data_IF_839990402273
#
_entry.id   IF_839990402273
#
_cell.length_a   1.000
_cell.length_b   1.000
_cell.length_c   1.000
_cell.angle_alpha   90.00
_cell.angle_beta   90.00
_cell.angle_gamma   90.00
#
_symmetry.space_group_name_H-M   'P 1'
#
loop_
_entity.id
_entity.type
_entity.pdbx_description
1 polymer ?
#
# COMPACT_ATOMS: atom_id res chain seq x y z
N UNK A 1 -22.89 24.49 27.37
CA UNK A 1 -22.42 24.41 25.91
C UNK A 1 -22.50 23.92 24.97
N UNK A 2 -23.25 23.21 24.00
CA UNK A 2 -23.27 22.22 22.94
C UNK A 2 -22.41 22.46 21.82
N UNK A 3 -21.19 21.52 21.85
CA UNK A 3 -20.78 21.23 20.78
C UNK A 3 -20.98 20.59 19.75
N UNK A 4 -20.82 21.29 18.55
CA UNK A 4 -21.09 21.32 17.23
C UNK A 4 -20.30 20.23 16.60
N UNK A 5 -21.24 19.11 16.19
CA UNK A 5 -20.05 17.79 15.30
C UNK A 5 -19.66 18.52 14.90
N UNK A 6 -17.91 17.86 14.23
CA UNK A 6 -17.21 18.32 13.81
C UNK A 6 -17.19 17.04 12.26
N UNK A 7 -18.10 17.43 11.35
CA UNK A 7 -18.45 16.15 10.46
C UNK A 7 -17.06 16.11 9.59
N UNK A 8 -16.65 15.09 8.91
CA UNK A 8 -15.86 14.86 8.37
C UNK A 8 -16.64 14.89 6.90
N UNK A 9 -15.71 15.69 6.03
CA UNK A 9 -16.54 15.76 4.47
C UNK A 9 -16.35 14.84 3.55
N UNK A 10 -15.67 13.96 4.01
CA UNK A 10 -15.40 12.49 3.19
C UNK A 10 -15.69 11.52 3.07
N UNK A 11 -15.98 11.50 4.76
CA UNK A 11 -17.08 10.12 5.42
C UNK A 11 -18.72 10.67 5.89
N UNK A 12 -19.24 10.04 4.77
CA UNK A 12 -20.54 9.98 5.04
C UNK A 12 -21.30 9.82 6.04
N UNK A 13 -20.73 9.38 7.21
CA UNK A 13 -21.13 9.31 8.70
C UNK A 13 -20.66 10.27 9.36
N UNK A 14 -21.96 10.25 11.04
CA UNK A 14 -21.37 10.75 11.81
C UNK A 14 -20.01 10.87 12.51
N UNK A 15 -19.56 11.82 12.81
CA UNK A 15 -17.91 12.07 13.32
C UNK A 15 -18.46 11.54 14.94
N UNK A 16 -17.02 10.06 15.05
CA UNK A 16 -16.74 9.97 16.37
C UNK A 16 -16.82 11.18 17.55
N UNK A 17 -17.89 10.99 18.61
CA UNK A 17 -18.29 11.88 19.49
C UNK A 17 -17.68 11.42 20.76
N UNK A 18 -16.82 11.32 21.11
CA UNK A 18 -16.79 10.66 22.93
C UNK A 18 -17.91 11.49 23.80
N UNK A 19 -18.58 10.36 24.98
CA UNK A 19 -19.24 11.02 25.40
C UNK A 19 -18.41 11.56 26.85
N UNK A 20 -17.29 11.30 26.96
CA UNK A 20 -16.66 11.82 28.07
C UNK A 20 -15.24 13.19 27.50
N UNK A 21 -15.56 14.14 27.94
CA UNK A 21 -14.57 15.33 28.11
C UNK A 21 -12.99 14.93 29.16
N UNK A 22 -12.06 14.76 28.40
CA UNK A 22 -10.73 14.54 29.41
C UNK A 22 -10.51 16.37 30.05
N UNK A 23 -11.17 16.20 31.32
CA UNK A 23 -10.78 17.22 32.93
C UNK A 23 -9.75 16.44 33.63
N UNK A 24 -8.56 16.56 33.21
CA UNK A 24 -7.42 15.92 33.82
C UNK A 24 -6.80 16.68 35.10
N UNK A 25 -7.38 18.27 35.06
CA UNK A 25 -6.77 19.43 36.02
C UNK A 25 -8.02 19.39 37.06
N UNK A 26 -9.41 19.33 37.00
CA UNK A 26 -10.25 18.90 37.92
C UNK A 26 -10.01 17.38 38.66
N UNK A 27 -9.43 16.13 38.08
CA UNK A 27 -9.58 14.90 38.35
C UNK A 27 -8.40 14.70 39.20
N UNK A 28 -7.01 15.64 38.56
CA UNK A 28 -5.67 15.59 39.78
C UNK A 28 -5.97 16.57 40.87
N UNK A 29 -6.72 17.22 40.85
CA UNK A 29 -7.12 17.80 42.19
C UNK A 29 -7.99 17.19 43.32
N UNK A 30 -8.99 16.26 42.62
CA UNK A 30 -9.75 15.22 43.40
C UNK A 30 -8.69 14.72 43.54
N UNK A 31 -7.77 14.33 43.22
CA UNK A 31 -6.87 13.05 43.61
C UNK A 31 -5.57 13.27 44.65
N UNK A 32 -5.61 14.53 45.02
CA UNK A 32 -5.04 15.22 45.94
C UNK A 32 -5.49 15.82 47.21
N UNK A 33 -6.65 15.86 46.96
CA UNK A 33 -7.63 16.20 48.24
C UNK A 33 -7.48 15.23 49.67
N UNK A 34 -7.10 15.92 50.65
CA UNK A 34 -6.74 14.93 51.81
C UNK A 34 -8.03 14.33 52.13
N UNK A 35 -9.55 14.06 51.96
CA UNK A 35 -10.53 13.53 52.50
C UNK A 35 -10.73 12.45 51.19
N UNK A 36 -11.04 11.07 51.39
CA UNK A 36 -10.61 9.97 50.85
C UNK A 36 -12.26 10.20 50.54
N UNK A 37 -13.46 8.72 49.53
CA UNK A 37 -14.15 9.03 49.19
C UNK A 37 -15.29 9.54 49.82
N UNK A 38 -14.89 10.02 50.67
CA UNK A 38 -16.46 10.30 52.02
C UNK A 38 -16.96 12.31 51.30
N UNK A 39 -15.71 12.58 50.85
CA UNK A 39 -16.58 13.62 49.08
C UNK A 39 -16.92 13.17 48.06
N UNK A 40 -16.74 12.09 47.87
CA UNK A 40 -17.35 11.75 46.35
C UNK A 40 -18.34 11.03 45.81
N UNK A 41 -18.57 11.50 44.87
CA UNK A 41 -20.05 10.75 44.67
C UNK A 41 -19.52 9.46 43.81
N UNK A 42 -19.39 8.43 44.23
CA UNK A 42 -19.02 7.02 43.57
C UNK A 42 -20.21 6.70 42.91
N UNK A 43 -21.10 7.11 42.62
CA UNK A 43 -22.33 6.94 41.53
C UNK A 43 -21.76 7.85 40.36
N UNK A 44 -21.32 8.59 40.30
CA UNK A 44 -21.14 9.68 39.72
C UNK A 44 -19.36 9.32 38.90
N UNK A 45 -18.59 8.71 39.87
CA UNK A 45 -17.60 8.24 39.24
C UNK A 45 -17.46 6.88 38.28
N UNK A 46 -18.53 5.34 39.13
CA UNK A 46 -18.80 4.56 38.11
C UNK A 46 -19.68 5.03 36.86
N UNK A 47 -20.45 5.88 36.68
CA UNK A 47 -21.49 6.15 35.78
C UNK A 47 -19.71 6.99 34.44
N UNK A 48 -19.32 7.39 34.79
CA UNK A 48 -17.85 7.98 34.24
C UNK A 48 -17.12 6.97 33.70
N UNK A 49 -17.01 6.25 34.55
CA UNK A 49 -16.25 4.53 34.27
C UNK A 49 -16.58 3.78 32.85
N UNK A 50 -17.94 3.63 33.45
CA UNK A 50 -18.77 2.68 32.00
C UNK A 50 -18.90 3.65 31.10
N UNK A 51 -18.67 5.09 30.93
CA UNK A 51 -18.58 6.08 29.89
C UNK A 51 -17.34 5.82 29.25
N UNK A 52 -16.58 6.06 29.96
CA UNK A 52 -14.94 5.69 29.48
C UNK A 52 -14.74 4.38 28.60
N UNK A 53 -15.05 3.63 29.40
CA UNK A 53 -15.41 1.85 28.85
C UNK A 53 -15.77 1.77 27.38
N UNK A 54 -16.47 1.97 27.26
CA UNK A 54 -17.40 2.50 26.28
C UNK A 54 -17.10 3.17 24.66
N UNK A 55 -16.19 4.25 25.57
CA UNK A 55 -15.38 5.19 24.40
C UNK A 55 -14.47 4.67 23.86
N UNK A 56 -13.75 4.20 24.63
CA UNK A 56 -12.49 3.20 24.45
C UNK A 56 -13.02 2.01 23.60
N UNK A 57 -13.97 1.12 23.53
CA UNK A 57 -14.94 0.12 22.73
C UNK A 57 -14.94 0.68 21.44
N UNK A 58 -15.34 1.84 21.24
CA UNK A 58 -15.81 2.86 19.97
C UNK A 58 -14.79 3.50 18.95
N UNK A 59 -13.59 3.98 20.54
CA UNK A 59 -11.57 4.10 19.85
C UNK A 59 -11.78 2.89 18.77
N UNK A 60 -11.58 1.33 19.42
CA UNK A 60 -11.12 0.49 19.00
C UNK A 60 -11.67 0.04 17.32
N UNK A 61 -12.93 -0.10 17.63
CA UNK A 61 -13.72 -0.11 16.17
C UNK A 61 -13.94 1.09 15.31
N UNK A 62 -13.79 2.42 15.59
CA UNK A 62 -13.17 3.24 14.72
C UNK A 62 -11.91 2.91 14.08
N UNK A 63 -10.78 2.75 15.22
CA UNK A 63 -9.34 2.97 14.55
C UNK A 63 -9.35 1.29 13.72
N UNK A 64 -10.02 0.48 14.26
CA UNK A 64 -10.07 -0.97 13.33
C UNK A 64 -10.76 -0.65 11.68
N UNK A 65 -11.77 0.56 11.53
CA UNK A 65 -12.63 0.67 10.68
C UNK A 65 -11.77 1.64 9.59
N UNK A 66 -11.11 2.65 10.15
CA UNK A 66 -9.87 3.52 9.60
C UNK A 66 -8.67 2.95 9.09
N UNK A 67 -8.21 2.12 9.71
CA UNK A 67 -6.99 0.75 9.03
C UNK A 67 -7.61 0.48 7.79
N UNK A 68 -9.04 -0.39 8.10
CA UNK A 68 -9.34 -1.04 6.81
C UNK A 68 -9.40 0.18 5.24
N UNK A 69 -9.66 0.79 5.88
CA UNK A 69 -9.66 1.76 4.68
C UNK A 69 -8.66 2.46 4.57
N UNK A 70 -7.57 2.10 5.02
CA UNK A 70 -6.37 2.76 4.55
C UNK A 70 -5.53 1.49 3.70
N UNK A 71 -5.47 0.14 4.69
CA UNK A 71 -5.03 -0.72 3.99
C UNK A 71 -5.95 -0.78 2.54
N UNK A 72 -7.53 -0.47 1.71
CA UNK A 72 -8.17 -0.47 0.89
C UNK A 72 -7.23 0.43 -0.26
N UNK A 73 -7.12 1.48 0.47
CA UNK A 73 -6.96 2.96 -0.79
C UNK A 73 -5.33 2.40 -0.70
N UNK A 74 -4.40 1.73 -0.16
CA UNK A 74 -2.99 1.74 -0.58
C UNK A 74 -2.94 0.34 -1.59
N UNK A 75 -3.68 -0.57 -1.17
CA UNK A 75 -3.66 -1.66 -2.42
C UNK A 75 -4.61 -1.24 -3.76
N UNK A 76 -5.26 -0.25 -3.98
CA UNK A 76 -5.77 0.19 -4.92
C UNK A 76 -4.96 1.31 -5.99
N UNK A 77 -4.24 1.72 -4.79
CA UNK A 77 -2.81 2.94 -5.51
C UNK A 77 -1.41 1.87 -5.73
N UNK A 78 -1.45 0.61 -5.44
CA UNK A 78 -0.42 -0.20 -6.03
C UNK A 78 -0.95 -0.59 -7.52
N UNK A 79 -2.37 -0.90 -7.74
CA UNK A 79 -2.75 -1.49 -8.77
C UNK A 79 -3.08 -0.88 -9.91
N UNK A 80 -3.03 -0.02 -9.19
CA UNK A 80 -2.93 1.29 -10.42
C UNK A 80 -1.76 2.00 -10.70
N UNK A 81 -0.58 1.73 -10.07
CA UNK A 81 0.55 2.07 -10.53
C UNK A 81 1.20 1.07 -11.54
N UNK A 82 1.08 -0.33 -10.87
CA UNK A 82 1.29 -1.68 -11.61
C UNK A 82 0.28 -1.35 -12.98
N UNK A 83 -1.12 -0.67 -13.28
CA UNK A 83 -1.69 -0.77 -14.41
C UNK A 83 -0.53 0.08 -15.56
N UNK A 84 -0.24 1.95 -14.82
CA UNK A 84 0.27 2.47 -15.41
C UNK A 84 1.62 2.45 -15.93
N UNK A 85 2.54 1.37 -15.48
CA UNK A 85 3.64 0.77 -16.03
C UNK A 85 3.65 -0.05 -16.97
N UNK A 86 2.75 -0.94 -17.07
CA UNK A 86 1.79 -2.09 -18.04
C UNK A 86 1.40 -0.57 -19.23
N UNK A 87 1.03 0.28 -18.87
CA UNK A 87 0.53 0.92 -20.12
C UNK A 87 2.12 1.81 -20.92
N UNK A 88 2.66 2.20 -19.88
CA UNK A 88 4.04 3.35 -19.96
C UNK A 88 4.57 1.92 -20.98
N UNK A 89 4.96 0.68 -20.54
CA UNK A 89 5.50 -0.52 -21.38
C UNK A 89 4.88 -0.04 -22.84
N UNK A 90 3.06 -0.35 -23.10
CA UNK A 90 3.01 -0.41 -24.16
C UNK A 90 3.39 0.63 -25.30
N UNK A 91 4.13 1.91 -25.11
CA UNK A 91 4.55 2.97 -25.21
C UNK A 91 6.14 3.20 -25.53
N UNK A 92 6.58 1.87 -24.98
CA UNK A 92 8.04 1.92 -25.28
C UNK A 92 8.68 2.17 -26.58
N UNK A 93 9.60 2.58 -26.87
CA UNK A 93 10.00 2.91 -28.15
C UNK A 93 10.59 1.26 -28.61
N UNK A 94 11.17 0.50 -27.83
CA UNK A 94 11.19 -1.03 -28.36
C UNK A 94 11.03 -1.52 -29.10
N UNK A 95 9.10 -1.30 -28.48
CA UNK A 95 8.40 -2.00 -29.46
C UNK A 95 8.18 -1.15 -30.44
N UNK A 96 8.92 -0.39 -31.17
CA UNK A 96 8.65 0.83 -32.13
C UNK A 96 9.90 0.41 -33.04
N UNK A 97 10.30 -1.04 -33.21
CA UNK A 97 12.33 -1.10 -33.60
C UNK A 97 12.00 -1.53 -34.75
N UNK A 98 12.43 -2.00 -35.89
CA UNK A 98 12.32 -3.26 -36.97
C UNK A 98 12.98 -3.90 -36.77
N UNK A 99 12.58 -4.84 -36.98
CA UNK A 99 13.13 -6.41 -37.09
C UNK A 99 14.75 -6.77 -36.63
N UNK A 100 15.30 -5.71 -38.06
CA UNK A 100 16.44 -5.73 -38.54
C UNK A 100 17.05 -4.87 -37.18
N UNK A 101 16.76 -3.97 -36.57
CA UNK A 101 17.49 -3.67 -35.00
C UNK A 101 17.32 -4.16 -33.74
N UNK A 102 16.34 -5.38 -33.85
CA UNK A 102 15.77 -6.49 -32.78
C UNK A 102 17.24 -7.74 -33.05
N UNK A 103 17.54 -7.69 -34.14
CA UNK A 103 18.37 -9.11 -34.56
C UNK A 103 19.64 -8.58 -34.03
N UNK A 104 19.84 -6.74 -34.47
CA UNK A 104 21.20 -6.60 -34.22
C UNK A 104 21.61 -6.74 -32.54
N UNK A 105 20.44 -5.81 -31.78
CA UNK A 105 20.57 -6.38 -30.34
C UNK A 105 20.64 -7.68 -30.01
N UNK A 106 19.88 -8.23 -30.37
CA UNK A 106 20.45 -9.91 -30.08
C UNK A 106 21.59 -10.20 -30.39
N UNK A 107 22.22 -9.92 -31.39
CA UNK A 107 23.62 -10.52 -31.64
C UNK A 107 24.73 -9.79 -30.61
N UNK A 108 24.16 -8.51 -29.98
CA UNK A 108 25.04 -7.89 -29.55
C UNK A 108 25.58 -8.76 -28.08
N UNK A 109 24.08 -8.69 -27.09
CA UNK A 109 23.69 -9.23 -25.87
C UNK A 109 24.16 -10.89 -26.36
N UNK A 110 24.05 -11.51 -27.37
CA UNK A 110 25.28 -12.97 -27.43
C UNK A 110 26.59 -12.57 -27.38
N UNK A 111 27.19 -11.81 -27.93
CA UNK A 111 28.64 -11.36 -28.58
C UNK A 111 29.11 -10.96 -26.66
N UNK A 112 28.72 -10.61 -25.93
CA UNK A 112 28.59 -10.39 -24.91
C UNK A 112 29.12 -11.40 -23.83
N UNK A 113 28.68 -12.55 -24.19
CA UNK A 113 28.21 -13.72 -23.27
C UNK A 113 26.58 -13.20 -22.19
N UNK A 114 26.15 -12.49 -22.37
CA UNK A 114 25.37 -11.64 -21.14
C UNK A 114 24.26 -12.54 -20.81
N UNK A 115 23.60 -13.31 -21.51
CA UNK A 115 22.38 -14.11 -21.36
C UNK A 115 23.53 -15.55 -21.05
N UNK A 116 24.66 -16.29 -21.13
CA UNK A 116 25.24 -17.47 -20.64
C UNK A 116 25.54 -17.07 -19.35
N UNK A 117 25.77 -15.81 -18.94
CA UNK A 117 26.38 -15.10 -17.14
C UNK A 117 24.92 -15.08 -17.10
N UNK A 118 24.12 -14.93 -17.07
CA UNK A 118 22.61 -14.29 -16.53
C UNK A 118 21.74 -15.40 -16.84
N UNK A 119 21.91 -17.39 -16.49
CA UNK A 119 20.82 -17.80 -16.40
C UNK A 119 19.52 -17.48 -15.91
N UNK A 120 18.01 -17.25 -16.50
CA UNK A 120 17.14 -16.66 -15.78
C UNK A 120 16.52 -15.28 -15.47
N UNK A 121 17.52 -14.36 -15.86
CA UNK A 121 17.63 -13.13 -16.00
C UNK A 121 15.94 -12.61 -16.90
N UNK A 122 15.36 -12.08 -16.04
CA UNK A 122 14.09 -11.44 -16.12
C UNK A 122 14.09 -10.07 -17.33
N UNK A 123 15.59 -9.73 -17.75
CA UNK A 123 15.32 -8.69 -18.49
C UNK A 123 16.58 -9.31 -19.66
N UNK A 124 16.74 -10.37 -19.86
CA UNK A 124 16.89 -10.71 -20.97
C UNK A 124 16.18 -10.48 -22.21
N UNK A 125 16.57 -10.38 -23.56
CA UNK A 125 15.71 -10.34 -24.50
C UNK A 125 14.35 -10.78 -25.00
N UNK A 126 14.58 -12.02 -24.82
CA UNK A 126 13.32 -12.65 -24.83
C UNK A 126 12.50 -12.59 -23.87
N UNK A 127 11.77 -11.22 -22.60
CA UNK A 127 11.46 -11.33 -21.74
C UNK A 127 10.58 -9.84 -21.70
N UNK A 128 11.10 -9.15 -22.88
CA UNK A 128 10.45 -7.61 -23.53
C UNK A 128 9.58 -7.57 -23.79
N UNK A 129 8.99 -8.41 -25.25
CA UNK A 129 7.63 -8.66 -25.24
C UNK A 129 7.33 -9.76 -26.64
N UNK A 130 6.19 -10.21 -26.61
CA UNK A 130 5.63 -11.41 -27.54
C UNK A 130 6.38 -11.59 -28.72
N UNK A 131 6.82 -10.20 -29.07
CA UNK A 131 7.67 -10.16 -30.66
C UNK A 131 8.92 -10.18 -30.69
N UNK A 132 9.65 -10.03 -29.63
CA UNK A 132 10.84 -10.60 -29.14
C UNK A 132 11.52 -11.52 -29.15
N UNK A 133 10.59 -12.06 -28.22
CA UNK A 133 10.42 -14.01 -27.99
C UNK A 133 10.54 -14.47 -29.58
N UNK A 134 9.50 -14.19 -29.99
CA UNK A 134 9.13 -15.05 -31.15
C UNK A 134 10.48 -14.66 -32.25
N UNK A 135 10.77 -13.42 -32.39
CA UNK A 135 12.38 -13.13 -33.22
C UNK A 135 13.09 -13.68 -32.42
N UNK A 136 13.55 -13.86 -31.36
CA UNK A 136 14.72 -14.74 -30.74
C UNK A 136 14.76 -16.53 -30.82
N UNK A 137 13.70 -16.71 -31.43
CA UNK A 137 13.47 -18.12 -31.57
C UNK A 137 13.22 -18.64 -33.39
N UNK A 138 13.86 -17.61 -34.20
CA UNK A 138 13.45 -17.88 -35.74
C UNK A 138 14.77 -18.46 -36.01
N UNK A 139 15.15 -19.59 -36.90
CA UNK A 139 16.51 -20.10 -37.27
C UNK A 139 17.35 -19.17 -37.75
N UNK A 140 17.20 -18.01 -38.36
CA UNK A 140 17.83 -17.00 -39.04
C UNK A 140 18.97 -16.13 -37.60
N UNK A 141 18.14 -15.90 -35.94
CA UNK A 141 18.37 -15.75 -35.00
C UNK A 141 19.53 -16.99 -34.11
N UNK A 142 19.71 -17.80 -34.71
CA UNK A 142 19.80 -19.78 -34.08
C UNK A 142 21.52 -19.40 -33.96
N UNK A 143 22.23 -18.52 -35.02
CA UNK A 143 23.35 -17.98 -33.96
C UNK A 143 23.73 -17.87 -32.81
N UNK A 144 22.97 -17.52 -32.63
CA UNK A 144 22.93 -16.84 -30.80
C UNK A 144 22.58 -17.93 -29.90
N UNK A 145 21.82 -19.15 -30.16
CA UNK A 145 21.46 -20.23 -29.24
C UNK A 145 21.98 -21.64 -29.84
N UNK A 146 23.16 -21.65 -30.79
CA UNK A 146 23.88 -22.90 -31.26
C UNK A 146 25.05 -23.24 -30.14
N UNK A 147 25.05 -22.56 -28.85
CA UNK A 147 25.86 -23.04 -27.69
C UNK A 147 25.07 -23.36 -26.30
N UNK A 148 23.76 -23.60 -26.87
CA UNK A 148 23.42 -24.03 -25.44
C UNK A 148 23.46 -25.37 -26.10
N UNK A 149 24.51 -26.42 -24.88
CA UNK A 149 24.11 -27.64 -25.44
C UNK A 149 23.73 -28.53 -23.62
N UNK A 150 22.67 -28.54 -24.46
CA UNK A 150 21.99 -29.66 -22.60
C UNK A 150 22.67 -30.78 -22.09
#
# INVERSE_FOLDING_TARGET
>A
MTQNPIHCSRCRGEAFTPRITLNTAELTGKLRSEFGPTGVDVQQIKRMLLSCDRDLEDYDAELVRLQSQMLYLRAQKERLRDYRAKLRSLLSPVRKLPNELLFRIFEFTHASNYITQHPGDEHAPPAVCSRWRQLALVPSSTRLWSNLMI
#
